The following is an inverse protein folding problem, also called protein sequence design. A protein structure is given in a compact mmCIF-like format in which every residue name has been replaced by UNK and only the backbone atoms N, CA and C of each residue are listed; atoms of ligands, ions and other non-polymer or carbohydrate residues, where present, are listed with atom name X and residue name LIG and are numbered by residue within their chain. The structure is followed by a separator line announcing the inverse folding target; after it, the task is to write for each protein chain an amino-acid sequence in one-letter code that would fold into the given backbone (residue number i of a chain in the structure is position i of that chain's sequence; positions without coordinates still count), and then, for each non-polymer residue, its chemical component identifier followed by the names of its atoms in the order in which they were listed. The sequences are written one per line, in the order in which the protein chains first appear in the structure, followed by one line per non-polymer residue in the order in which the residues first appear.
data_IF_614740474198
#
_entry.id   IF_614740474198
#
_cell.length_a   1.000
_cell.length_b   1.000
_cell.length_c   1.000
_cell.angle_alpha   90.00
_cell.angle_beta   90.00
_cell.angle_gamma   90.00
#
_symmetry.space_group_name_H-M   'P 1'
#
loop_
_entity.id
_entity.type
_entity.pdbx_description
1 polymer ?
#
# COMPACT_ATOMS: atom_id res chain seq x y z
N UNK A 1 12.85 9.24 -21.80
CA UNK A 1 12.44 8.00 -20.20
C UNK A 1 12.83 6.73 -20.46
N UNK A 2 13.39 6.45 -19.52
CA UNK A 2 14.43 5.12 -18.81
C UNK A 2 13.29 4.28 -18.83
N UNK A 3 13.73 3.27 -19.28
CA UNK A 3 12.33 1.61 -19.04
C UNK A 3 13.11 0.61 -19.32
N UNK A 4 12.60 -0.30 -18.51
CA UNK A 4 13.62 -1.52 -18.56
C UNK A 4 12.50 -2.92 -19.85
N UNK A 5 12.74 -3.73 -19.91
CA UNK A 5 11.88 -4.27 -20.86
C UNK A 5 11.96 -5.80 -20.11
N UNK A 6 11.09 -6.78 -19.85
CA UNK A 6 11.50 -8.39 -19.42
C UNK A 6 10.06 -8.91 -20.42
N UNK A 7 10.91 -9.82 -20.96
CA UNK A 7 10.20 -10.71 -22.00
C UNK A 7 9.73 -12.07 -20.96
N UNK A 8 8.57 -12.00 -20.83
CA UNK A 8 7.70 -13.41 -19.95
C UNK A 8 6.62 -13.79 -20.86
N UNK A 9 6.41 -15.13 -20.42
CA UNK A 9 5.14 -16.13 -20.82
C UNK A 9 3.68 -15.24 -20.28
N UNK A 10 3.46 -13.87 -20.73
CA UNK A 10 2.15 -13.13 -20.45
C UNK A 10 1.35 -13.37 -21.64
N UNK A 11 0.35 -13.46 -21.90
CA UNK A 11 -0.77 -13.69 -22.65
C UNK A 11 -1.18 -12.18 -23.35
N UNK A 12 -0.88 -10.61 -22.47
CA UNK A 12 -1.02 -9.35 -23.02
C UNK A 12 -0.07 -8.48 -22.65
N UNK A 13 0.76 -8.26 -23.02
CA UNK A 13 1.78 -6.74 -23.03
C UNK A 13 1.25 -5.76 -21.36
N UNK A 14 2.17 -5.39 -20.40
CA UNK A 14 1.45 -4.45 -19.50
C UNK A 14 2.76 -3.38 -19.14
N UNK A 15 2.22 -2.67 -18.61
CA UNK A 15 3.51 -1.51 -18.27
C UNK A 15 3.41 -1.60 -16.66
N UNK A 16 4.13 -1.39 -15.93
CA UNK A 16 4.30 -1.18 -13.96
C UNK A 16 5.45 -0.58 -14.19
N UNK A 17 5.08 0.41 -13.11
CA UNK A 17 6.25 1.54 -12.47
C UNK A 17 6.67 0.68 -10.52
N UNK A 18 7.51 0.52 -11.03
CA UNK A 18 8.53 -0.16 -9.89
C UNK A 18 9.36 0.70 -9.11
N UNK A 19 9.72 1.15 -7.78
CA UNK A 19 11.19 2.10 -7.84
C UNK A 19 11.34 3.26 -8.67
N UNK A 20 9.90 3.74 -8.83
CA UNK A 20 9.90 5.08 -10.27
C UNK A 20 10.86 4.64 -11.19
N UNK A 21 10.67 3.47 -11.99
CA UNK A 21 11.08 3.18 -13.38
C UNK A 21 9.82 2.60 -14.26
N UNK A 22 10.00 2.78 -15.18
CA UNK A 22 9.42 1.91 -16.10
C UNK A 22 9.28 0.88 -16.68
N UNK A 23 8.68 -0.28 -15.86
CA UNK A 23 8.85 -1.62 -16.70
C UNK A 23 7.92 -2.26 -17.70
N UNK A 24 8.24 -3.01 -18.83
CA UNK A 24 7.79 -3.15 -20.08
C UNK A 24 7.70 -4.50 -19.54
N UNK A 25 6.76 -5.35 -19.37
CA UNK A 25 5.94 -6.68 -19.57
C UNK A 25 5.85 -7.38 -20.36
N UNK A 26 6.04 -7.55 -21.33
CA UNK A 26 5.90 -8.49 -23.21
C UNK A 26 5.80 -9.82 -23.33
N UNK A 27 5.10 -10.31 -24.36
CA UNK A 27 5.23 -11.85 -24.85
C UNK A 27 6.75 -11.59 -25.38
N UNK A 28 7.31 -12.36 -25.92
CA UNK A 28 8.65 -12.68 -26.31
C UNK A 28 8.75 -12.21 -27.40
N UNK A 29 7.38 -12.28 -28.35
CA UNK A 29 7.36 -11.87 -29.91
C UNK A 29 7.27 -10.74 -30.10
N UNK A 30 7.06 -9.30 -28.80
CA UNK A 30 6.41 -8.47 -29.35
C UNK A 30 8.09 -7.26 -29.16
N UNK A 31 8.19 -6.94 -30.17
CA UNK A 31 9.33 -6.46 -30.72
C UNK A 31 9.34 -4.47 -30.66
N UNK A 32 8.22 -4.13 -31.06
CA UNK A 32 7.79 -2.87 -31.09
C UNK A 32 6.79 -1.84 -29.58
N UNK A 33 8.21 -2.00 -28.53
CA UNK A 33 7.40 -1.26 -27.63
C UNK A 33 7.04 0.13 -27.48
N UNK A 34 7.52 1.27 -28.86
CA UNK A 34 7.00 2.43 -28.77
C UNK A 34 5.66 2.77 -28.91
N UNK A 35 4.83 2.41 -30.11
CA UNK A 35 3.49 1.78 -29.64
C UNK A 35 2.75 1.96 -28.42
N UNK A 36 3.17 0.92 -27.61
CA UNK A 36 2.47 -0.03 -26.26
C UNK A 36 3.16 1.84 -25.24
N UNK A 37 3.95 2.52 -25.49
CA UNK A 37 4.56 3.76 -24.48
C UNK A 37 3.61 4.74 -25.12
N UNK A 38 3.76 4.89 -26.38
CA UNK A 38 3.00 5.96 -26.70
C UNK A 38 1.36 6.11 -26.48
N UNK A 39 0.76 4.89 -26.72
CA UNK A 39 -0.83 4.47 -26.25
C UNK A 39 -1.36 4.66 -24.43
N UNK A 40 0.30 4.92 -23.93
CA UNK A 40 0.34 4.87 -22.50
C UNK A 40 0.32 6.64 -21.95
N UNK A 41 1.60 7.06 -22.81
CA UNK A 41 2.06 8.39 -22.47
C UNK A 41 1.69 8.81 -21.19
N UNK A 42 0.13 9.47 -21.43
CA UNK A 42 -0.44 10.51 -20.58
C UNK A 42 -0.34 9.72 -18.98
N UNK A 43 -0.87 8.27 -19.12
CA UNK A 43 -0.41 7.42 -17.89
C UNK A 43 0.72 7.41 -17.24
N UNK A 44 1.60 6.89 -18.19
CA UNK A 44 3.40 7.10 -17.77
C UNK A 44 3.55 8.15 -16.92
N UNK A 45 3.42 9.63 -17.50
CA UNK A 45 3.40 10.73 -17.41
C UNK A 45 2.96 11.57 -15.61
N UNK A 46 1.41 10.84 -15.65
CA UNK A 46 0.82 11.20 -14.76
C UNK A 46 1.55 10.43 -13.38
N UNK A 47 1.61 8.98 -13.62
CA UNK A 47 2.45 8.44 -12.50
C UNK A 47 3.42 8.45 -11.72
N UNK A 48 4.35 8.62 -13.19
CA UNK A 48 6.06 9.28 -12.66
C UNK A 48 5.96 10.66 -11.85
N UNK A 49 5.01 12.00 -12.64
CA UNK A 49 5.27 13.06 -11.82
C UNK A 49 4.71 12.63 -10.49
N UNK A 50 3.51 12.00 -9.95
CA UNK A 50 2.93 12.02 -9.00
C UNK A 50 4.11 10.73 -7.53
N UNK A 51 4.68 10.08 -8.47
CA UNK A 51 6.23 9.28 -7.83
C UNK A 51 7.11 10.09 -7.16
N UNK A 52 7.41 11.33 -8.27
CA UNK A 52 8.27 12.26 -7.92
C UNK A 52 7.84 13.08 -6.98
N UNK A 53 6.91 13.92 -6.55
CA UNK A 53 6.05 14.67 -5.72
C UNK A 53 5.89 13.53 -4.39
N UNK A 54 5.73 12.54 -4.39
CA UNK A 54 5.92 11.51 -3.09
C UNK A 54 7.31 11.46 -2.49
N UNK A 55 8.47 11.53 -3.73
CA UNK A 55 9.85 11.26 -3.27
C UNK A 55 10.26 12.79 -2.71
N UNK A 56 9.78 13.53 -2.84
CA UNK A 56 10.05 15.07 -2.57
C UNK A 56 9.49 15.50 -1.26
N UNK A 57 8.28 14.83 -0.92
CA UNK A 57 7.31 14.92 0.47
C UNK A 57 7.83 14.33 1.17
N UNK A 58 8.63 13.15 1.17
CA UNK A 58 8.99 11.90 1.68
C UNK A 58 10.55 12.39 2.56
N UNK A 59 11.37 13.61 2.07
CA UNK A 59 12.53 14.24 1.97
C UNK A 59 12.25 15.05 3.56
N UNK A 60 11.10 14.91 3.68
CA UNK A 60 10.54 15.78 4.92
C UNK A 60 9.82 15.68 6.04
N UNK A 61 9.97 13.94 5.67
CA UNK A 61 9.01 13.08 7.14
C UNK A 61 10.13 12.45 7.60
N UNK A 62 10.13 11.99 9.32
CA UNK A 62 10.96 11.22 9.88
C UNK A 62 10.40 10.21 10.17
N UNK A 63 10.98 8.78 10.05
CA UNK A 63 10.93 8.04 10.99
C UNK A 63 10.82 7.50 12.61
N UNK A 64 10.00 6.89 13.25
CA UNK A 64 10.62 6.62 14.74
C UNK A 64 10.56 5.77 14.80
N UNK A 65 12.14 5.74 15.84
CA UNK A 65 13.09 4.22 15.82
C UNK A 65 12.74 4.24 17.06
N UNK A 66 12.03 4.88 18.00
CA UNK A 66 12.03 5.15 19.41
C UNK A 66 10.98 3.85 19.50
N UNK A 67 10.14 3.76 18.94
CA UNK A 67 9.06 2.72 19.21
C UNK A 67 9.60 1.31 19.16
N UNK A 68 9.52 0.30 20.48
CA UNK A 68 10.07 -1.07 20.37
C UNK A 68 8.53 -2.00 19.65
N UNK A 69 9.54 -3.42 19.11
CA UNK A 69 8.52 -4.33 18.49
C UNK A 69 7.22 -4.30 19.93
N UNK A 70 7.47 -4.63 20.80
CA UNK A 70 6.35 -4.99 21.84
C UNK A 70 5.77 -4.02 21.96
N UNK A 71 5.90 -2.73 21.97
CA UNK A 71 5.11 -1.36 22.17
C UNK A 71 4.17 -1.24 20.78
N UNK A 72 4.42 -1.30 19.55
CA UNK A 72 3.79 -1.41 18.85
C UNK A 72 3.26 -2.71 18.06
N UNK A 73 3.06 -3.58 18.71
CA UNK A 73 2.46 -4.71 18.50
C UNK A 73 1.39 -5.01 19.37
N UNK A 74 1.38 -4.37 21.19
CA UNK A 74 0.71 -3.95 22.18
C UNK A 74 -0.45 -2.72 21.41
N UNK A 75 -0.20 -1.94 20.89
CA UNK A 75 -0.75 -0.67 19.52
C UNK A 75 -1.87 -1.18 18.98
N UNK A 76 -1.13 -2.08 17.89
CA UNK A 76 -1.78 -2.45 16.93
C UNK A 76 -3.16 -3.57 17.56
N UNK A 77 -2.98 -4.58 18.30
CA UNK A 77 -3.55 -5.13 18.80
C UNK A 77 -4.82 -4.34 19.76
N UNK A 78 -4.51 -3.50 20.57
CA UNK A 78 -5.61 -2.34 21.01
C UNK A 78 -6.57 -1.72 20.02
N UNK A 79 -6.01 -1.54 18.69
CA UNK A 79 -7.04 -0.85 17.81
C UNK A 79 -7.42 -1.84 17.22
N UNK A 80 -7.15 -3.09 17.18
CA UNK A 80 -7.65 -4.34 16.20
C UNK A 80 -9.22 -4.99 17.44
N UNK A 81 -8.99 -5.08 18.46
CA UNK A 81 -9.96 -5.09 19.90
C UNK A 81 -11.01 -3.92 19.76
N UNK A 82 -10.53 -2.93 19.60
CA UNK A 82 -11.21 -1.54 20.00
C UNK A 82 -11.92 -1.31 18.55
N UNK A 83 -11.35 -1.09 17.40
CA UNK A 83 -12.08 -1.33 16.36
C UNK A 83 -12.88 -2.42 15.35
N UNK A 84 -12.58 -3.38 16.01
CA UNK A 84 -13.51 -4.57 15.35
C UNK A 84 -14.50 -4.89 16.40
N UNK A 85 -14.65 -4.64 17.59
CA UNK A 85 -15.36 -4.42 18.45
C UNK A 85 -16.60 -3.37 18.09
N UNK A 86 -16.23 -2.10 17.60
CA UNK A 86 -16.99 -0.85 17.20
C UNK A 86 -17.52 -1.14 15.90
N UNK A 87 -17.34 -1.91 14.97
CA UNK A 87 -17.52 -2.67 13.87
C UNK A 87 -18.11 -3.82 14.00
N UNK A 88 -18.87 -4.48 14.70
CA UNK A 88 -19.33 -5.85 15.03
C UNK A 88 -18.67 -6.93 14.53
N UNK A 89 -16.81 -6.93 13.90
CA UNK A 89 -16.36 -7.82 13.20
C UNK A 89 -15.51 -8.97 14.25
N UNK A 90 -15.46 -10.31 13.45
CA UNK A 90 -14.45 -11.12 14.67
C UNK A 90 -12.85 -10.98 13.80
N UNK A 91 -11.72 -10.89 14.54
CA UNK A 91 -10.81 -10.92 14.05
C UNK A 91 -10.09 -12.28 14.47
N UNK A 92 -9.89 -13.58 13.66
CA UNK A 92 -9.75 -15.03 14.33
C UNK A 92 -8.08 -14.68 14.75
N UNK A 93 -7.08 -14.15 13.53
CA UNK A 93 -5.35 -13.83 14.15
C UNK A 93 -4.99 -13.00 13.60
N UNK A 94 -4.20 -11.80 14.50
CA UNK A 94 -3.27 -11.01 13.91
C UNK A 94 -2.02 -11.42 13.86
N UNK A 95 -1.10 -11.16 12.82
CA UNK A 95 0.06 -11.70 12.46
C UNK A 95 0.89 -10.25 11.97
N UNK A 96 2.31 -10.02 12.36
CA UNK A 96 3.20 -9.13 12.01
C UNK A 96 4.18 -9.52 11.05
N UNK A 97 4.53 -9.33 9.90
CA UNK A 97 5.12 -9.49 9.10
C UNK A 97 6.10 -8.37 8.34
N UNK A 98 7.16 -8.59 7.80
CA UNK A 98 8.48 -7.77 6.98
C UNK A 98 7.33 -7.86 5.26
N UNK A 99 6.53 -7.09 5.07
CA UNK A 99 5.81 -7.27 3.24
C UNK A 99 6.43 -6.04 2.55
N UNK A 100 6.76 -6.87 1.02
CA UNK A 100 7.42 -5.74 0.06
C UNK A 100 6.61 -4.43 -0.55
N UNK A 101 5.16 -5.04 -0.51
CA UNK A 101 4.66 -4.66 -0.92
C UNK A 101 3.40 -3.89 -0.81
N UNK A 102 3.07 -3.78 0.41
CA UNK A 102 1.46 -3.40 1.09
C UNK A 102 1.70 -3.33 2.77
N UNK A 103 0.92 -2.20 3.68
CA UNK A 103 1.02 -2.16 4.60
C UNK A 103 0.37 -3.20 5.56
N UNK A 104 -0.50 -3.45 4.68
CA UNK A 104 -1.75 -4.97 5.59
C UNK A 104 -2.41 -6.42 4.76
N UNK A 105 -2.85 -6.64 4.86
CA UNK A 105 -3.62 -7.66 4.37
C UNK A 105 -5.00 -8.50 5.16
N UNK A 106 -5.93 -8.44 4.93
CA UNK A 106 -7.23 -9.49 5.73
C UNK A 106 -7.28 -10.58 4.30
N UNK A 107 -7.31 -11.70 5.33
CA UNK A 107 -8.31 -13.22 4.54
C UNK A 107 -9.65 -13.67 4.76
N UNK A 108 -9.95 -13.70 3.94
CA UNK A 108 -11.46 -14.38 4.16
C UNK A 108 -11.55 -15.31 5.36
N UNK A 109 -10.82 -15.54 6.10
CA UNK A 109 -11.22 -16.32 7.58
C UNK A 109 -10.62 -15.22 8.50
N UNK A 110 -10.70 -14.17 8.67
CA UNK A 110 -10.79 -13.20 9.44
C UNK A 110 -8.81 -12.59 9.89
N UNK A 111 -8.19 -13.61 9.08
CA UNK A 111 -6.41 -13.24 9.52
C UNK A 111 -6.40 -12.06 9.05
N UNK A 112 -5.71 -11.20 10.23
CA UNK A 112 -4.79 -10.18 9.69
C UNK A 112 -3.05 -10.20 9.58
N UNK A 113 -3.27 -9.44 8.45
CA UNK A 113 -1.60 -9.16 8.52
C UNK A 113 -0.71 -8.04 8.66
N UNK A 114 -0.42 -7.35 9.58
CA UNK A 114 -0.09 -6.22 9.68
C UNK A 114 1.57 -6.16 9.45
N UNK A 115 2.10 -5.27 8.47
CA UNK A 115 3.29 -4.81 8.31
C UNK A 115 4.18 -4.01 9.33
N UNK A 116 5.16 -5.08 9.31
CA UNK A 116 6.78 -4.55 10.65
C UNK A 116 7.05 -2.92 10.49
N UNK A 117 7.12 -2.92 9.22
CA UNK A 117 7.89 -1.28 9.02
C UNK A 117 6.77 -0.26 9.66
N UNK A 118 5.33 -0.55 9.71
CA UNK A 118 4.50 0.52 10.74
C UNK A 118 4.69 1.23 11.43
N UNK A 119 5.71 0.14 12.17
CA UNK A 119 6.48 0.71 14.12
C UNK A 119 6.90 1.98 13.77
N UNK A 120 7.99 2.46 12.76
CA UNK A 120 7.96 3.36 12.37
C UNK A 120 7.40 4.29 11.89
N UNK A 121 6.20 4.61 12.22
CA UNK A 121 4.90 5.80 11.61
C UNK A 121 4.19 6.18 12.67
N UNK A 122 3.72 7.30 12.23
CA UNK A 122 3.26 8.00 13.42
C UNK A 122 1.87 7.03 13.65
N UNK A 123 1.19 6.94 14.82
CA UNK A 123 0.16 6.57 15.40
C UNK A 123 -0.79 5.96 14.41
N UNK A 124 -1.13 7.32 14.13
CA UNK A 124 -2.81 7.98 13.10
C UNK A 124 -2.34 6.92 12.04
N UNK A 125 -1.52 6.65 11.77
CA UNK A 125 -1.25 5.97 10.18
C UNK A 125 -1.31 4.16 10.77
N UNK A 126 -1.37 4.10 11.80
CA UNK A 126 -1.34 2.45 12.59
C UNK A 126 -2.54 2.20 12.63
N UNK A 127 -3.19 2.97 13.17
CA UNK A 127 -5.23 2.90 13.61
C UNK A 127 -5.48 2.94 11.60
N UNK A 128 -5.41 3.80 11.12
CA UNK A 128 -5.99 3.98 9.76
C UNK A 128 -5.42 2.26 8.82
N UNK A 129 -4.44 1.58 9.22
CA UNK A 129 -3.89 0.97 8.44
C UNK A 129 -4.83 -0.31 8.81
N UNK A 130 -5.05 -0.42 10.62
CA UNK A 130 -5.61 -1.54 11.06
C UNK A 130 -7.15 -1.30 10.64
N UNK A 131 -7.83 -0.16 10.81
CA UNK A 131 -9.42 0.24 10.26
C UNK A 131 -9.40 -0.11 8.93
N UNK A 132 -8.70 -0.41 7.63
CA UNK A 132 -8.83 -0.27 6.70
C UNK A 132 -8.79 -1.84 6.64
N UNK A 133 -7.52 -2.45 6.98
CA UNK A 133 -7.72 -4.39 7.16
C UNK A 133 -9.22 -4.99 8.08
N UNK A 134 -9.83 -4.06 8.78
CA UNK A 134 -10.81 -4.89 9.30
C UNK A 134 -12.16 -4.15 8.45
N UNK A 135 -12.43 -3.69 7.57
CA UNK A 135 -13.28 -3.49 6.72
C UNK A 135 -13.17 -4.17 5.58
N UNK A 136 -12.01 -5.16 5.22
CA UNK A 136 -12.20 -5.82 4.46
C UNK A 136 -12.59 -7.35 5.08
N UNK A 137 -13.19 -7.46 6.29
CA UNK A 137 -13.82 -8.22 6.49
C UNK A 137 -15.56 -8.39 6.07
N UNK A 138 -15.76 -7.22 6.05
CA UNK A 138 -17.57 -6.61 5.27
C UNK A 138 -16.63 -6.69 3.91
N UNK A 139 -16.11 -5.61 3.55
CA UNK A 139 -16.08 -5.70 1.93
C UNK A 139 -14.75 -5.80 1.21
N UNK A 140 -14.84 -6.70 0.45
CA UNK A 140 -13.20 -7.54 -0.01
C UNK A 140 -12.51 -6.77 -1.03
N UNK A 141 -13.40 -5.68 -2.04
CA UNK A 141 -12.54 -5.25 -2.88
C UNK A 141 -12.82 -4.03 -2.88
N UNK A 142 -11.99 -3.06 -3.08
CA UNK A 142 -11.27 -1.70 -3.00
C UNK A 142 -12.60 -0.68 -4.12
N UNK A 143 -13.91 -0.96 -3.81
CA UNK A 143 -14.84 -0.46 -4.57
C UNK A 143 -15.77 1.03 -3.63
N UNK A 144 -16.79 1.15 -4.40
CA UNK A 144 -17.25 2.75 -3.60
C UNK A 144 -17.69 2.71 -2.58
N UNK A 145 -18.48 0.79 -2.28
CA UNK A 145 -18.87 1.27 -0.85
C UNK A 145 -18.15 0.64 0.18
N UNK A 146 -17.08 0.54 0.04
CA UNK A 146 -15.53 0.11 0.77
C UNK A 146 -15.08 1.76 1.05
N UNK A 147 -14.79 2.43 0.02
CA UNK A 147 -14.66 3.75 0.66
C UNK A 147 -15.42 4.36 1.12
N UNK A 148 -16.90 4.46 0.63
CA UNK A 148 -18.06 4.82 1.69
C UNK A 148 -17.54 4.47 3.33
N UNK A 149 -17.35 3.22 3.60
CA UNK A 149 -17.65 2.42 4.59
C UNK A 149 -15.97 3.25 5.48
N UNK A 150 -14.75 3.15 4.65
CA UNK A 150 -13.62 4.05 5.28
C UNK A 150 -13.95 5.52 5.71
N UNK A 151 -14.69 6.14 4.99
CA UNK A 151 -15.08 7.32 4.96
C UNK A 151 -15.54 7.95 6.03
N UNK A 152 -16.69 6.49 6.41
CA UNK A 152 -17.46 6.65 7.82
C UNK A 152 -16.63 7.77 9.20
N UNK A 153 -14.98 6.80 9.36
CA UNK A 153 -14.31 7.27 10.35
C UNK A 153 -13.18 8.32 9.95
N UNK A 154 -13.04 7.78 8.57
CA UNK A 154 -11.84 8.53 7.71
C UNK A 154 -12.53 9.22 6.83
N UNK A 155 -13.41 10.53 6.87
CA UNK A 155 -13.36 11.48 5.71
C UNK A 155 -12.53 11.73 4.84
N UNK A 156 -10.92 12.42 5.35
CA UNK A 156 -10.30 12.42 4.73
C UNK A 156 -9.06 11.35 4.36
N UNK A 157 -9.69 9.88 3.99
CA UNK A 157 -8.90 8.96 3.79
C UNK A 157 -8.17 9.22 3.12
N UNK A 158 -8.19 9.64 1.94
CA UNK A 158 -7.35 9.73 0.55
C UNK A 158 -5.74 10.56 1.52
N UNK A 159 -6.20 11.49 2.40
CA UNK A 159 -4.89 12.12 2.75
C UNK A 159 -4.14 10.90 4.06
N UNK A 160 -4.33 9.96 3.81
CA UNK A 160 -3.90 8.73 4.90
C UNK A 160 -3.85 7.64 3.68
N UNK A 161 -4.00 7.50 2.78
CA UNK A 161 -3.26 6.97 1.55
C UNK A 161 -2.14 7.63 0.84
N UNK A 162 -1.95 8.90 1.18
CA UNK A 162 -0.74 9.69 0.21
C UNK A 162 0.20 9.53 1.33
N UNK A 163 -0.19 10.30 2.60
CA UNK A 163 1.13 9.67 3.93
C UNK A 163 1.62 8.00 3.74
N UNK A 164 0.75 7.64 3.46
CA UNK A 164 1.34 6.21 3.90
C UNK A 164 2.17 5.74 2.55
N UNK A 165 1.25 6.14 1.27
CA UNK A 165 2.62 6.29 0.49
C UNK A 165 3.57 7.10 0.55
N UNK A 166 3.91 8.01 0.50
CA UNK A 166 4.97 9.12 1.38
C UNK A 166 6.14 8.33 2.25
N UNK A 167 5.75 7.73 3.29
CA UNK A 167 6.18 7.00 4.11
C UNK A 167 6.89 5.52 3.94
N UNK A 168 6.44 4.98 2.56
CA UNK A 168 6.86 4.03 1.64
C UNK A 168 8.01 4.61 1.10
N UNK A 169 8.65 4.92 0.62
CA UNK A 169 9.63 5.48 0.10
C UNK A 169 10.49 5.16 1.00
N UNK A 170 10.44 5.83 2.12
CA UNK A 170 11.37 6.04 3.45
C UNK A 170 11.83 4.62 3.91
N UNK A 171 10.53 3.96 3.68
CA UNK A 171 10.48 2.31 4.78
C UNK A 171 11.08 1.02 4.23
N UNK A 172 10.61 1.49 2.54
CA UNK A 172 10.69 0.13 1.68
C UNK A 172 11.85 -0.50 1.37
N UNK A 173 13.40 -0.03 1.93
CA UNK A 173 14.59 -0.22 1.88
C UNK A 173 14.92 -0.66 3.46
N UNK A 174 14.41 -0.68 4.31
CA UNK A 174 14.80 -1.37 5.33
C UNK A 174 14.66 -2.77 5.51
N UNK A 175 15.48 -3.03 6.49
CA UNK A 175 15.56 -4.74 6.54
C UNK A 175 14.60 -4.69 7.79
#
# INVERSE_FOLDING_TARGET
MNYQVFHRKVKYARLEIKNGELHLIVPPAVKDYQKLIDKHENWIYRKMSRINELKTQAEGRKLDFSRSNEAFKKIVRGYVDKISHEMGVEVNRVSFRNMKTRWGSCSSAGNININSKLAYLPESLIEYVVHHELCHLKIRKHNREYWDMVSLKYPDYKRYEDELSIYWFLVKDLN
#
